data_IF_983017200031
#
_entry.id   IF_983017200031
#
_cell.length_a   1.000
_cell.length_b   1.000
_cell.length_c   1.000
_cell.angle_alpha   90.00
_cell.angle_beta   90.00
_cell.angle_gamma   90.00
#
_symmetry.space_group_name_H-M   'P 1'
#
loop_
_entity.id
_entity.type
_entity.pdbx_description
1 polymer ?
#
# COMPACT_ATOMS: atom_id res chain seq x y z
N UNK A 1 9.38 0.43 41.93
CA UNK A 1 9.34 1.38 40.84
C UNK A 1 10.55 1.77 40.61
N UNK A 2 11.43 2.69 41.13
CA UNK A 2 13.05 3.10 41.46
C UNK A 2 13.92 1.67 41.43
N UNK A 3 13.37 1.09 41.80
CA UNK A 3 14.71 -0.45 41.27
C UNK A 3 14.56 -1.14 39.98
N UNK A 4 13.74 -1.39 39.26
CA UNK A 4 13.01 -1.40 37.82
C UNK A 4 13.17 -0.05 36.92
N UNK A 5 13.19 0.58 37.35
CA UNK A 5 13.48 1.88 36.23
C UNK A 5 15.62 2.02 36.29
N UNK A 6 16.03 1.77 37.57
CA UNK A 6 17.75 1.69 37.29
C UNK A 6 17.84 0.39 36.94
N UNK A 7 17.39 -1.18 36.67
CA UNK A 7 17.79 -1.64 35.67
C UNK A 7 17.34 -1.64 34.66
N UNK A 8 16.36 -1.04 34.18
CA UNK A 8 16.30 -0.53 32.69
C UNK A 8 17.08 0.29 31.85
N UNK A 9 17.90 1.16 33.27
CA UNK A 9 18.80 1.97 32.78
C UNK A 9 19.93 1.60 32.48
N UNK A 10 20.61 0.73 33.61
CA UNK A 10 21.74 -0.26 33.57
C UNK A 10 21.69 -1.25 31.75
N UNK A 11 20.18 -1.71 31.67
CA UNK A 11 20.30 -2.63 30.53
C UNK A 11 20.32 -1.68 29.28
N UNK A 12 19.83 -0.74 29.44
CA UNK A 12 20.16 0.06 28.30
C UNK A 12 21.84 0.63 27.98
N UNK A 13 21.95 1.40 29.06
CA UNK A 13 23.56 1.46 29.04
C UNK A 13 24.54 0.54 28.27
N UNK A 14 24.20 -1.12 28.86
CA UNK A 14 24.89 -1.96 28.57
C UNK A 14 24.92 -2.48 26.82
N UNK A 15 23.80 -1.67 26.61
CA UNK A 15 23.35 -2.41 24.89
C UNK A 15 24.59 -1.17 24.22
N UNK A 16 23.79 -0.07 24.75
CA UNK A 16 24.50 1.41 23.85
C UNK A 16 26.12 1.08 23.69
N UNK A 17 26.65 0.55 24.94
CA UNK A 17 28.16 0.48 24.93
C UNK A 17 28.51 -0.80 23.96
N UNK A 18 28.15 -1.96 24.34
CA UNK A 18 28.06 -3.34 23.48
C UNK A 18 28.13 -2.65 21.89
N UNK A 19 27.21 -2.09 21.40
CA UNK A 19 27.20 -1.20 20.23
C UNK A 19 28.12 -0.47 19.88
N UNK A 20 29.04 0.50 20.41
CA UNK A 20 30.21 1.15 19.87
C UNK A 20 31.37 0.47 20.06
N UNK A 21 31.19 -0.68 21.12
CA UNK A 21 32.56 -1.26 21.38
C UNK A 21 32.41 -2.64 19.98
N UNK A 22 30.92 -2.96 19.45
CA UNK A 22 30.56 -4.48 18.39
C UNK A 22 31.09 -5.53 19.14
N UNK A 23 30.62 -5.48 20.01
CA UNK A 23 30.06 -7.00 21.20
C UNK A 23 28.88 -7.53 21.08
N UNK A 24 28.50 -7.96 19.81
CA UNK A 24 27.28 -8.54 19.06
C UNK A 24 26.51 -8.95 20.14
N UNK A 25 27.74 -10.14 21.02
CA UNK A 25 27.51 -11.09 21.86
C UNK A 25 26.70 -10.56 22.87
N UNK A 26 27.18 -9.77 23.52
CA UNK A 26 27.43 -8.71 24.64
C UNK A 26 25.69 -7.97 24.71
N UNK A 27 25.40 -7.55 23.53
CA UNK A 27 24.22 -6.88 23.21
C UNK A 27 23.36 -8.34 22.98
N UNK A 28 23.12 -9.73 22.35
CA UNK A 28 22.18 -10.31 22.51
C UNK A 28 22.15 -11.03 23.80
N UNK A 29 23.26 -10.94 24.93
CA UNK A 29 23.12 -11.35 26.26
C UNK A 29 22.06 -10.61 27.30
N UNK A 30 21.87 -9.53 27.13
CA UNK A 30 21.11 -8.15 27.14
C UNK A 30 19.30 -8.46 27.04
N UNK A 31 19.24 -9.53 26.21
CA UNK A 31 17.92 -10.01 25.92
C UNK A 31 17.75 -11.64 26.37
N UNK A 32 16.51 -11.51 27.00
CA UNK A 32 16.09 -13.02 27.21
C UNK A 32 16.02 -13.89 26.20
N UNK A 33 15.76 -14.96 26.50
CA UNK A 33 15.29 -16.10 25.17
C UNK A 33 13.57 -15.71 24.37
N UNK A 34 12.94 -15.38 25.38
CA UNK A 34 11.35 -14.68 24.62
C UNK A 34 11.98 -13.43 23.93
N UNK A 35 12.11 -12.79 24.71
CA UNK A 35 12.26 -11.44 23.80
C UNK A 35 13.45 -11.36 22.56
N UNK A 36 14.09 -12.13 22.18
CA UNK A 36 15.14 -12.64 21.22
C UNK A 36 13.88 -13.18 19.89
N UNK A 37 12.66 -13.81 20.03
CA UNK A 37 12.03 -14.08 19.22
C UNK A 37 10.91 -13.34 18.68
N UNK A 38 10.86 -12.16 19.47
CA UNK A 38 10.10 -10.61 18.52
C UNK A 38 10.70 -10.27 17.64
N UNK A 39 9.80 -10.34 16.54
CA UNK A 39 10.60 -10.17 15.13
C UNK A 39 11.22 -8.73 15.23
N UNK A 40 11.27 -7.78 15.98
CA UNK A 40 12.18 -6.33 15.78
C UNK A 40 13.22 -6.26 16.53
N UNK A 41 13.29 -7.24 17.61
CA UNK A 41 14.40 -7.36 17.87
C UNK A 41 15.29 -9.01 17.28
N UNK A 42 14.75 -9.97 16.99
CA UNK A 42 15.40 -10.80 16.09
C UNK A 42 16.26 -9.93 14.74
N UNK A 43 15.62 -8.74 14.23
CA UNK A 43 15.68 -7.92 13.34
C UNK A 43 16.98 -7.10 13.72
N UNK A 44 17.32 -6.06 14.65
CA UNK A 44 18.31 -5.86 15.27
C UNK A 44 19.07 -6.32 15.68
N UNK A 45 18.92 -7.60 16.31
CA UNK A 45 20.02 -8.58 16.51
C UNK A 45 20.57 -9.29 15.24
N UNK A 46 19.58 -9.78 14.23
CA UNK A 46 20.33 -10.06 12.86
C UNK A 46 21.41 -8.66 11.93
N UNK A 47 20.90 -7.80 11.91
CA UNK A 47 21.66 -6.73 11.33
C UNK A 47 22.91 -6.22 12.10
N UNK A 48 23.42 -6.22 13.52
CA UNK A 48 24.31 -6.55 14.07
C UNK A 48 25.20 -7.37 13.95
N UNK A 49 24.92 -8.76 13.48
CA UNK A 49 25.38 -10.40 13.21
C UNK A 49 25.88 -10.00 11.64
N UNK A 50 25.22 -9.53 11.12
CA UNK A 50 25.36 -9.33 9.57
C UNK A 50 26.57 -8.00 9.12
N UNK A 51 26.46 -7.12 10.29
CA UNK A 51 27.59 -6.05 10.23
C UNK A 51 28.91 -6.81 10.73
N UNK A 52 29.55 -7.61 10.90
CA UNK A 52 30.31 -8.37 11.85
C UNK A 52 30.25 -9.98 10.97
N UNK A 53 29.74 -10.00 10.01
CA UNK A 53 29.73 -11.19 8.67
C UNK A 53 29.53 -12.37 9.32
N UNK A 54 28.60 -12.65 10.09
CA UNK A 54 27.90 -14.04 11.14
C UNK A 54 26.66 -13.99 9.96
N UNK A 55 26.38 -13.91 9.46
CA UNK A 55 24.90 -14.11 8.32
C UNK A 55 24.84 -15.38 8.53
N UNK A 56 25.08 -16.67 9.30
CA UNK A 56 24.53 -18.19 9.68
C UNK A 56 23.90 -18.04 10.88
N UNK A 57 24.22 -16.77 11.82
CA UNK A 57 24.01 -17.00 13.23
C UNK A 57 22.54 -16.19 12.65
N UNK A 58 22.83 -14.56 12.03
CA UNK A 58 21.83 -13.77 12.22
C UNK A 58 20.65 -14.54 11.65
N UNK A 59 20.75 -15.95 10.83
CA UNK A 59 19.68 -16.40 10.25
C UNK A 59 18.59 -17.43 11.10
N UNK A 60 19.41 -18.19 12.11
CA UNK A 60 19.10 -18.32 12.96
C UNK A 60 18.02 -17.45 13.85
N UNK A 61 18.77 -16.07 14.25
CA UNK A 61 17.82 -15.70 15.00
C UNK A 61 16.06 -15.39 13.99
N UNK A 62 16.72 -14.88 12.66
CA UNK A 62 15.45 -14.85 12.25
C UNK A 62 14.37 -15.37 12.08
N UNK A 63 14.95 -17.17 11.84
CA UNK A 63 14.38 -18.17 11.71
C UNK A 63 13.11 -18.73 12.94
N UNK A 64 13.69 -18.21 14.10
CA UNK A 64 13.35 -18.24 15.50
C UNK A 64 11.85 -17.17 15.95
N UNK A 65 12.25 -16.09 15.17
CA UNK A 65 11.72 -15.27 15.15
C UNK A 65 9.73 -15.59 14.66
N UNK A 66 9.15 -15.32 16.26
CA UNK A 66 7.79 -15.42 15.89
C UNK A 66 6.99 -14.53 15.89
N UNK A 67 7.20 -14.46 14.07
CA UNK A 67 6.17 -13.60 13.01
C UNK A 67 5.00 -14.61 12.29
N UNK A 68 3.96 -13.88 13.16
CA UNK A 68 2.52 -14.15 12.64
C UNK A 68 2.18 -13.74 11.33
N UNK A 69 1.88 -14.63 10.39
CA UNK A 69 1.79 -14.48 8.96
C UNK A 69 0.44 -14.06 8.91
N UNK A 70 -0.59 -14.14 9.56
CA UNK A 70 -1.28 -13.48 9.33
C UNK A 70 -2.21 -12.03 9.93
N UNK A 71 -0.87 -11.85 10.55
CA UNK A 71 -0.41 -10.11 11.04
C UNK A 71 0.41 -9.61 10.26
N UNK A 72 0.47 -8.07 10.51
CA UNK A 72 1.82 -7.47 9.82
C UNK A 72 3.02 -7.75 10.27
N UNK A 73 4.15 -8.03 9.40
CA UNK A 73 5.47 -8.38 9.39
C UNK A 73 6.30 -6.86 9.71
N UNK A 74 7.09 -6.72 10.55
CA UNK A 74 7.67 -5.65 10.23
C UNK A 74 8.69 -5.55 9.26
N UNK A 75 8.65 -4.20 8.62
CA UNK A 75 9.74 -4.07 7.54
C UNK A 75 11.28 -4.16 8.48
N UNK A 76 11.46 -3.95 9.21
CA UNK A 76 12.75 -4.20 9.74
C UNK A 76 13.46 -5.70 9.41
N UNK A 77 12.05 -6.50 9.79
CA UNK A 77 12.12 -7.58 10.12
C UNK A 77 12.79 -8.36 8.38
N UNK A 78 11.42 -7.71 7.14
CA UNK A 78 11.65 -8.24 6.35
C UNK A 78 13.20 -7.95 5.64
N UNK A 79 13.54 -6.94 5.60
CA UNK A 79 14.63 -6.23 5.75
C UNK A 79 15.86 -6.72 5.73
N UNK A 80 16.13 -7.25 7.14
CA UNK A 80 16.96 -8.19 7.84
C UNK A 80 17.05 -9.67 7.49
N UNK A 81 15.88 -10.26 6.93
CA UNK A 81 15.38 -11.20 6.21
C UNK A 81 16.21 -11.11 4.56
N UNK A 82 15.97 -10.55 4.47
CA UNK A 82 16.16 -10.24 2.75
C UNK A 82 18.20 -10.17 2.81
N UNK A 83 18.18 -9.25 4.11
CA UNK A 83 20.08 -9.23 3.95
C UNK A 83 20.94 -10.66 4.40
N UNK A 84 20.43 -11.19 5.30
CA UNK A 84 20.88 -12.13 5.84
C UNK A 84 20.90 -13.24 4.68
N UNK A 85 19.86 -13.44 3.74
CA UNK A 85 19.90 -14.12 2.18
C UNK A 85 20.82 -14.22 1.27
N UNK A 86 20.99 -12.57 1.18
CA UNK A 86 21.60 -12.25 0.28
C UNK A 86 23.76 -12.05 0.79
N UNK A 87 23.83 -12.32 2.11
CA UNK A 87 25.31 -12.55 2.95
C UNK A 87 25.20 -13.82 2.63
N UNK A 88 24.56 -14.98 3.05
CA UNK A 88 24.18 -16.10 2.39
C UNK A 88 24.57 -16.31 1.17
N UNK A 89 24.39 -15.83 -0.45
CA UNK A 89 24.26 -15.79 -1.27
C UNK A 89 23.65 -17.15 -1.90
N UNK A 90 21.87 -17.27 -0.74
CA UNK A 90 20.68 -17.89 -1.23
C UNK A 90 19.97 -16.54 -1.97
N UNK A 91 20.24 -16.70 -2.83
CA UNK A 91 19.79 -15.63 -4.46
C UNK A 91 18.04 -15.93 -4.49
N UNK A 92 18.01 -17.48 -4.76
CA UNK A 92 16.45 -17.96 -5.23
C UNK A 92 15.69 -17.92 -4.14
N UNK A 93 15.96 -17.94 -2.98
CA UNK A 93 15.32 -17.63 -1.73
C UNK A 93 15.24 -15.88 -1.50
N UNK A 94 16.32 -15.06 -1.58
CA UNK A 94 16.14 -13.83 -1.52
C UNK A 94 14.97 -13.44 -2.42
N UNK A 95 14.69 -13.95 -3.42
CA UNK A 95 14.07 -13.78 -4.58
C UNK A 95 12.38 -14.27 -3.85
N UNK A 96 12.75 -15.52 -4.05
CA UNK A 96 11.06 -15.78 -3.98
C UNK A 96 10.51 -14.99 -2.42
N UNK A 97 11.18 -14.71 -1.46
CA UNK A 97 11.14 -13.53 -0.32
C UNK A 97 10.40 -12.38 -0.73
N UNK A 98 10.96 -11.99 -1.67
CA UNK A 98 10.35 -10.48 -2.33
C UNK A 98 9.70 -10.64 -2.62
N UNK A 99 9.06 -11.67 -4.03
CA UNK A 99 7.57 -12.15 -4.38
C UNK A 99 6.77 -12.61 -3.37
N UNK A 100 6.63 -12.90 -2.25
CA UNK A 100 5.99 -13.12 -1.28
C UNK A 100 5.83 -11.97 -0.24
N UNK A 101 6.26 -11.16 -0.26
CA UNK A 101 6.24 -9.91 0.22
C UNK A 101 5.01 -9.25 -0.07
N UNK A 102 5.38 -8.91 -1.65
CA UNK A 102 4.53 -8.34 -2.41
C UNK A 102 3.06 -9.15 -2.72
N UNK A 103 3.02 -10.29 -2.66
CA UNK A 103 1.66 -10.78 -3.04
C UNK A 103 1.06 -10.66 -1.69
N UNK A 104 1.75 -10.24 -0.72
CA UNK A 104 0.71 -10.50 0.80
C UNK A 104 0.35 -8.88 0.62
N UNK A 105 1.34 -7.79 0.39
CA UNK A 105 0.77 -6.44 1.16
C UNK A 105 0.53 -5.67 -0.39
N UNK A 106 1.14 -6.26 -1.56
CA UNK A 106 1.23 -5.53 -2.96
C UNK A 106 1.93 -4.00 -2.82
N UNK A 107 3.56 -4.76 -1.97
CA UNK A 107 4.57 -3.54 -1.80
C UNK A 107 5.15 -3.20 -3.34
N UNK A 108 5.24 -2.39 -3.40
CA UNK A 108 5.72 -1.53 -5.07
C UNK A 108 7.38 -1.64 -4.85
N UNK A 109 7.84 -1.52 -3.18
CA UNK A 109 9.33 -1.44 -3.45
C UNK A 109 9.90 -2.64 -3.19
N UNK A 110 9.13 -4.02 -3.67
CA UNK A 110 9.26 -5.57 -2.90
C UNK A 110 9.00 -5.55 -4.75
N UNK A 111 8.30 -5.34 -5.12
CA UNK A 111 8.07 -5.56 -6.71
C UNK A 111 9.38 -4.97 -7.57
N UNK A 112 9.76 -3.70 -7.27
CA UNK A 112 10.84 -3.36 -7.95
C UNK A 112 12.59 -4.01 -7.74
N UNK A 113 12.37 -4.00 -6.13
CA UNK A 113 13.63 -5.45 -5.90
C UNK A 113 13.33 -6.63 -6.56
N UNK A 114 12.35 -7.29 -6.91
CA UNK A 114 12.44 -8.41 -7.48
C UNK A 114 12.62 -8.04 -8.65
N UNK A 115 12.05 -7.59 -9.67
CA UNK A 115 12.48 -6.92 -11.41
C UNK A 115 13.91 -6.38 -11.46
N UNK A 116 14.26 -5.75 -10.89
CA UNK A 116 15.67 -5.56 -10.93
C UNK A 116 16.53 -6.92 -10.89
N UNK A 117 16.42 -7.32 -10.18
CA UNK A 117 17.18 -9.05 -9.87
C UNK A 117 17.13 -10.00 -11.23
N UNK A 118 16.11 -10.01 -11.89
CA UNK A 118 15.61 -11.41 -12.78
C UNK A 118 16.77 -10.47 -13.98
N UNK A 119 16.61 -11.73 -14.57
CA UNK A 119 17.20 -11.48 -15.90
C UNK A 119 16.50 -10.60 -17.04
N UNK A 120 17.04 -10.19 -17.87
CA UNK A 120 16.44 -9.21 -18.75
C UNK A 120 15.03 -9.02 -19.47
N UNK A 121 14.74 -10.56 -19.96
CA UNK A 121 13.85 -11.16 -20.45
C UNK A 121 12.67 -12.18 -19.59
N UNK A 122 12.91 -12.44 -18.28
CA UNK A 122 12.15 -12.48 -17.32
C UNK A 122 11.54 -11.84 -17.07
N UNK A 123 11.78 -10.04 -16.56
CA UNK A 123 11.04 -9.25 -16.03
C UNK A 123 9.84 -8.69 -16.33
N UNK A 124 9.81 -8.65 -17.63
CA UNK A 124 8.53 -8.64 -18.46
C UNK A 124 7.39 -9.63 -18.06
N UNK A 125 7.87 -10.62 -18.32
CA UNK A 125 6.45 -11.66 -18.16
C UNK A 125 6.50 -11.54 -15.99
N UNK A 126 7.71 -11.53 -15.27
CA UNK A 126 7.33 -11.20 -13.92
C UNK A 126 6.25 -10.18 -13.49
N UNK A 127 6.24 -8.84 -14.26
CA UNK A 127 5.67 -7.61 -14.28
C UNK A 127 4.43 -8.28 -14.26
N UNK A 128 4.02 -8.77 -15.80
CA UNK A 128 2.43 -8.94 -16.07
C UNK A 128 1.60 -9.76 -14.81
N UNK A 129 2.35 -11.04 -14.42
CA UNK A 129 2.17 -11.52 -13.71
C UNK A 129 1.92 -10.91 -12.16
N UNK A 130 3.02 -9.48 -12.00
CA UNK A 130 2.27 -9.03 -10.61
C UNK A 130 0.89 -8.21 -10.85
N UNK A 131 1.26 -7.74 -11.91
CA UNK A 131 -0.36 -6.80 -12.27
C UNK A 131 -1.00 -7.45 -12.56
N UNK A 132 -1.20 -8.93 -12.46
CA UNK A 132 -2.34 -9.79 -12.90
C UNK A 132 -2.81 -10.10 -11.20
N UNK A 133 -2.03 -10.36 -10.60
CA UNK A 133 -2.07 -10.84 -9.03
C UNK A 133 -2.69 -9.71 -8.10
N UNK A 134 -2.52 -8.04 -8.59
CA UNK A 134 -2.88 -7.41 -8.02
C UNK A 134 -4.50 -7.15 -8.75
N UNK A 135 -4.66 -6.99 -10.08
CA UNK A 135 -5.86 -7.03 -10.21
C UNK A 135 -6.99 -7.85 -10.10
N UNK A 136 -6.30 -9.22 -9.41
CA UNK A 136 -7.26 -10.46 -8.49
C UNK A 136 -7.35 -10.15 -7.37
N UNK A 137 -6.65 -8.88 -6.67
CA UNK A 137 -6.53 -8.41 -5.19
C UNK A 137 -7.97 -8.50 -4.92
N UNK A 138 -9.03 -8.58 -3.30
CA UNK A 138 -10.04 -9.14 -3.52
C UNK A 138 -10.59 -7.29 -2.79
N UNK A 139 -9.73 -6.80 -2.10
CA UNK A 139 -9.72 -5.44 -2.05
C UNK A 139 -9.67 -4.32 -3.28
N UNK A 140 -10.54 -3.40 -3.37
CA UNK A 140 -10.56 -2.65 -4.28
C UNK A 140 -9.31 -1.45 -4.22
N UNK A 141 -9.06 -1.04 -2.82
CA UNK A 141 -8.40 0.23 -2.54
C UNK A 141 -6.95 -0.27 -2.94
N UNK A 142 -6.74 -1.59 -1.89
CA UNK A 142 -4.89 -1.18 -2.31
C UNK A 142 -5.17 -2.00 -3.52
N UNK A 143 -5.52 -2.21 -3.95
CA UNK A 143 -4.95 -2.71 -5.74
C UNK A 143 -4.98 -1.29 -6.28
N UNK A 144 -5.42 -0.42 -6.33
CA UNK A 144 -5.65 0.93 -6.80
C UNK A 144 -4.81 1.60 -6.25
N UNK A 145 -4.58 1.66 -5.28
CA UNK A 145 -3.54 2.15 -4.63
C UNK A 145 -2.06 1.73 -5.19
N UNK A 146 -1.61 0.31 -5.26
CA UNK A 146 -0.59 -0.68 -5.75
C UNK A 146 -0.75 0.27 -7.06
N UNK A 147 -1.57 0.29 -7.76
CA UNK A 147 -1.71 0.70 -9.43
C UNK A 147 -1.24 2.10 -10.06
N UNK A 148 -1.61 2.61 -8.64
CA UNK A 148 -1.22 4.43 -8.91
C UNK A 148 0.18 4.83 -8.28
N UNK A 149 0.71 3.71 -7.35
CA UNK A 149 1.82 3.78 -6.87
C UNK A 149 3.37 3.24 -7.62
N UNK A 150 2.68 2.68 -8.81
CA UNK A 150 3.30 1.68 -9.58
C UNK A 150 3.32 2.34 -11.46
N UNK A 151 2.46 3.39 -11.14
CA UNK A 151 1.83 4.15 -12.47
C UNK A 151 1.31 3.26 -13.47
N UNK A 152 0.79 2.30 -13.36
CA UNK A 152 0.15 0.94 -14.21
C UNK A 152 -1.46 1.67 -13.89
N UNK A 153 -2.03 2.75 -15.22
CA UNK A 153 -2.57 3.49 -15.44
C UNK A 153 -3.90 2.62 -16.21
N UNK A 154 -3.62 2.16 -17.07
CA UNK A 154 -4.35 1.00 -17.90
C UNK A 154 -5.23 -0.06 -17.22
N UNK A 155 -4.22 -0.65 -15.38
CA UNK A 155 -4.86 -1.68 -14.73
C UNK A 155 -5.92 -0.66 -13.75
N UNK A 156 -5.29 0.24 -13.36
CA UNK A 156 -6.09 1.10 -12.63
C UNK A 156 -7.54 1.55 -13.46
N UNK A 157 -7.87 1.77 -14.38
CA UNK A 157 -8.76 1.87 -15.10
C UNK A 157 -9.57 0.36 -15.44
N UNK A 158 -9.71 -0.41 -15.83
CA UNK A 158 -9.67 -1.49 -16.00
C UNK A 158 -10.25 -1.82 -14.37
N UNK A 159 -9.32 -2.21 -13.55
CA UNK A 159 -10.27 -1.77 -12.05
C UNK A 159 -11.09 -1.47 -11.46
N UNK A 160 -11.88 0.11 -12.29
CA UNK A 160 -12.23 1.09 -11.98
C UNK A 160 -13.32 0.89 -12.18
N UNK A 161 -13.40 -0.10 -13.96
CA UNK A 161 -14.22 -0.28 -14.93
C UNK A 161 -15.23 -1.49 -14.31
N UNK A 162 -14.03 -2.70 -14.43
CA UNK A 162 -14.67 -3.74 -13.93
C UNK A 162 -15.68 -3.98 -12.28
N UNK A 163 -15.04 -3.22 -11.24
CA UNK A 163 -15.63 -2.96 -10.15
C UNK A 163 -16.05 -1.79 -9.73
N UNK A 164 -16.80 -1.18 -10.81
CA UNK A 164 -17.56 0.09 -10.26
C UNK A 164 -18.47 0.04 -9.54
N UNK A 165 -19.11 -1.08 -8.92
CA UNK A 165 -20.10 -1.26 -8.13
C UNK A 165 -19.39 -0.95 -6.22
N UNK A 166 -18.09 -2.03 -6.40
CA UNK A 166 -17.47 -1.66 -4.94
C UNK A 166 -16.94 -0.41 -4.91
N UNK A 167 -17.07 0.91 -5.46
CA UNK A 167 -16.04 1.66 -5.39
C UNK A 167 -17.02 2.58 -3.99
N UNK A 168 -15.80 2.39 -3.15
CA UNK A 168 -16.48 3.44 -1.58
C UNK A 168 -16.11 4.64 -1.83
N UNK A 169 -16.61 5.52 -2.13
CA UNK A 169 -16.60 7.11 -2.44
C UNK A 169 -16.37 7.86 -0.89
N UNK A 170 -16.33 7.30 0.13
CA UNK A 170 -15.84 7.79 1.53
C UNK A 170 -14.24 7.82 1.52
N UNK A 171 -13.19 6.95 0.42
CA UNK A 171 -11.91 7.36 0.55
C UNK A 171 -11.35 8.02 -0.29
N UNK A 172 -11.12 9.38 -0.46
CA UNK A 172 -11.00 10.26 -0.75
C UNK A 172 -9.19 10.22 -0.88
N UNK A 173 -8.60 9.89 0.00
CA UNK A 173 -7.62 9.33 -0.34
C UNK A 173 -6.76 8.75 -1.26
N UNK A 174 -7.47 8.03 -1.94
CA UNK A 174 -7.36 7.21 -3.41
C UNK A 174 -7.95 7.77 -4.33
N UNK A 175 -9.12 8.36 -4.22
CA UNK A 175 -10.39 8.13 -5.60
C UNK A 175 -9.45 9.75 -6.00
N UNK A 176 -9.33 11.06 -4.95
CA UNK A 176 -8.78 12.10 -5.73
C UNK A 176 -7.71 12.19 -6.80
N UNK A 177 -6.39 11.30 -6.55
CA UNK A 177 -5.32 10.56 -7.34
C UNK A 177 -5.88 10.17 -8.40
N UNK A 178 -6.42 9.30 -8.13
CA UNK A 178 -7.25 8.48 -9.28
C UNK A 178 -7.68 8.63 -10.28
N UNK A 179 -8.91 9.78 -9.93
CA UNK A 179 -9.58 11.01 -10.57
C UNK A 179 -8.37 11.87 -11.59
N UNK A 180 -7.26 12.29 -11.08
CA UNK A 180 -6.40 13.42 -11.66
C UNK A 180 -5.37 12.35 -12.42
N UNK A 181 -5.10 10.74 -12.27
CA UNK A 181 -4.16 10.36 -12.94
C UNK A 181 -4.88 10.02 -13.91
N UNK A 182 -6.20 9.24 -13.85
CA UNK A 182 -6.71 8.61 -14.85
C UNK A 182 -7.26 10.09 -16.02
N UNK A 183 -7.93 11.24 -15.14
CA UNK A 183 -8.53 12.12 -16.50
C UNK A 183 -7.91 12.04 -17.87
N UNK A 184 -6.70 12.07 -18.02
CA UNK A 184 -6.20 11.95 -19.50
C UNK A 184 -6.37 11.27 -20.16
N UNK A 185 -5.67 9.58 -20.31
CA UNK A 185 -6.52 9.02 -20.90
C UNK A 185 -7.74 8.11 -20.44
N UNK A 186 -7.96 7.86 -19.51
CA UNK A 186 -8.90 7.39 -19.56
C UNK A 186 -9.97 7.72 -18.62
N UNK A 187 -11.28 8.55 -19.34
CA UNK A 187 -11.82 9.76 -19.53
C UNK A 187 -13.22 8.85 -17.55
N UNK A 188 -13.48 7.87 -18.41
CA UNK A 188 -14.47 7.19 -17.96
C UNK A 188 -14.68 6.52 -16.74
N UNK A 189 -13.26 6.02 -16.46
CA UNK A 189 -12.55 5.69 -15.41
C UNK A 189 -12.42 6.69 -14.50
N UNK A 190 -11.57 8.10 -14.49
CA UNK A 190 -11.79 8.97 -13.53
C UNK A 190 -13.41 9.58 -13.28
N UNK A 191 -14.16 9.44 -14.39
CA UNK A 191 -15.54 9.88 -14.12
C UNK A 191 -16.28 9.29 -12.88
N UNK A 192 -15.73 7.80 -12.62
CA UNK A 192 -16.27 6.63 -12.09
C UNK A 192 -15.66 6.54 -10.47
N UNK A 193 -14.07 7.25 -10.25
CA UNK A 193 -13.82 8.01 -9.15
C UNK A 193 -14.94 9.03 -8.41
N UNK A 194 -15.20 10.11 -9.77
CA UNK A 194 -15.14 11.32 -9.26
C UNK A 194 -16.78 11.33 -8.92
N UNK A 195 -17.84 10.34 -9.39
CA UNK A 195 -19.24 9.83 -9.27
C UNK A 195 -19.24 9.31 -8.01
N UNK A 196 -18.60 8.17 -7.77
CA UNK A 196 -18.43 7.33 -5.93
C UNK A 196 -18.37 8.72 -5.30
N UNK A 197 -17.68 9.48 -5.19
CA UNK A 197 -17.38 10.72 -3.95
C UNK A 197 -18.51 11.09 -4.44
N UNK A 198 -19.27 11.68 -5.45
CA UNK A 198 -20.01 12.67 -5.27
C UNK A 198 -21.39 11.92 -4.39
N UNK A 199 -21.52 10.16 -4.93
CA UNK A 199 -22.85 9.65 -4.56
C UNK A 199 -22.60 9.50 -3.07
N UNK A 200 -21.32 9.26 -2.54
CA UNK A 200 -20.69 9.18 -1.26
C UNK A 200 -21.18 10.40 -0.59
N UNK A 201 -20.87 11.80 -1.21
CA UNK A 201 -20.85 13.34 -0.20
C UNK A 201 -22.80 13.43 0.04
N UNK A 202 -23.08 13.48 -0.97
CA UNK A 202 -25.01 13.77 -1.18
C UNK A 202 -25.79 12.48 -0.18
N UNK A 203 -25.18 10.94 -0.57
CA UNK A 203 -25.97 9.90 0.18
C UNK A 203 -25.49 10.20 1.82
N UNK A 204 -24.87 10.52 2.30
CA UNK A 204 -24.88 10.62 3.74
C UNK A 204 -24.71 12.22 4.19
N UNK A 205 -25.27 12.89 3.15
CA UNK A 205 -25.40 14.55 3.48
C UNK A 205 -24.14 15.17 3.89
N UNK A 206 -23.38 15.37 3.42
CA UNK A 206 -21.79 15.98 4.09
C UNK A 206 -21.90 17.00 3.68
N UNK A 207 -22.25 18.10 4.16
CA UNK A 207 -22.75 19.59 3.72
C UNK A 207 -21.33 20.11 3.51
N UNK A 208 -20.48 19.87 4.10
CA UNK A 208 -18.81 20.69 4.17
C UNK A 208 -18.07 20.30 2.90
N UNK A 209 -18.45 19.21 2.54
CA UNK A 209 -18.23 18.81 1.29
C UNK A 209 -18.90 18.73 -0.22
N UNK A 210 -20.34 19.71 -0.11
CA UNK A 210 -20.85 19.86 -0.87
C UNK A 210 -20.12 20.89 -2.24
N UNK A 211 -18.51 21.75 -2.00
CA UNK A 211 -18.07 22.35 -2.93
C UNK A 211 -17.71 21.59 -3.50
N UNK A 212 -16.46 20.65 -3.11
CA UNK A 212 -15.90 19.40 -3.55
C UNK A 212 -16.58 19.04 -4.89
N UNK A 213 -17.29 18.65 -3.86
CA UNK A 213 -18.60 17.39 -4.99
C UNK A 213 -19.17 18.22 -6.05
N UNK A 214 -19.62 19.75 -6.27
CA UNK A 214 -19.48 20.45 -7.12
C UNK A 214 -19.10 20.79 -7.63
N UNK A 215 -17.42 21.08 -7.53
CA UNK A 215 -16.46 20.89 -8.48
C UNK A 215 -16.10 19.38 -9.49
N UNK A 216 -16.31 17.66 -8.80
CA UNK A 216 -16.14 16.65 -9.36
C UNK A 216 -17.41 16.53 -10.25
N UNK A 217 -18.48 17.44 -10.13
CA UNK A 217 -19.63 17.13 -10.76
C UNK A 217 -19.13 18.15 -12.46
N UNK A 218 -18.39 18.80 -11.92
CA UNK A 218 -18.13 19.57 -13.31
C UNK A 218 -17.49 19.03 -14.40
N UNK A 219 -16.16 18.40 -13.15
CA UNK A 219 -15.07 17.87 -14.05
C UNK A 219 -15.55 16.50 -14.80
N UNK A 220 -16.78 16.10 -14.41
CA UNK A 220 -17.14 15.18 -14.88
C UNK A 220 -18.08 15.11 -16.12
N UNK A 221 -18.38 16.50 -16.18
CA UNK A 221 -19.22 17.29 -17.60
C UNK A 221 -18.09 17.74 -18.35
N UNK A 222 -16.70 18.02 -17.74
CA UNK A 222 -15.83 18.29 -18.84
C UNK A 222 -15.30 16.63 -19.67
N UNK A 223 -15.03 15.73 -18.80
CA UNK A 223 -14.75 14.52 -18.98
C UNK A 223 -15.95 13.56 -20.20
N UNK A 224 -17.11 14.08 -20.09
CA UNK A 224 -18.52 13.56 -21.19
C UNK A 224 -17.39 13.96 -22.43
N UNK A 225 -17.09 14.88 -22.86
CA UNK A 225 -16.74 15.09 -24.18
C UNK A 225 -15.97 14.37 -24.38
N UNK A 226 -14.76 13.56 -23.66
CA UNK A 226 -13.90 13.11 -24.37
C UNK A 226 -14.66 11.29 -24.24
N UNK A 227 -15.51 11.10 -23.77
CA UNK A 227 -16.25 9.67 -23.69
C UNK A 227 -16.67 9.10 -24.85
N UNK A 228 -16.55 7.97 -25.91
CA UNK A 228 -17.39 7.55 -26.65
C UNK A 228 -17.81 6.83 -26.18
N UNK A 229 -17.73 5.95 -25.60
CA UNK A 229 -18.90 4.79 -25.23
C UNK A 229 -18.42 4.89 -23.33
N UNK A 230 -20.09 5.52 -22.81
CA UNK A 230 -20.10 4.91 -21.43
C UNK A 230 -20.54 3.75 -20.91
N UNK A 231 -21.02 2.59 -21.67
CA UNK A 231 -21.50 1.56 -21.46
C UNK A 231 -20.67 0.75 -20.71
N UNK A 232 -20.71 0.34 -19.45
CA UNK A 232 -22.51 -0.32 -18.81
C UNK A 232 -23.06 0.90 -18.51
N UNK A 233 -22.16 2.29 -17.53
CA UNK A 233 -22.72 3.51 -16.83
C UNK A 233 -23.27 4.11 -17.65
N UNK A 234 -24.31 5.19 -16.97
CA UNK A 234 -24.70 5.98 -17.13
C UNK A 234 -24.27 7.29 -17.64
N UNK A 235 -25.12 7.72 -19.27
CA UNK A 235 -24.17 8.94 -19.40
C UNK A 235 -24.45 10.29 -18.92
N UNK A 236 -23.59 11.01 -18.51
CA UNK A 236 -22.99 12.56 -17.83
C UNK A 236 -24.90 13.34 -17.61
N UNK A 237 -25.45 13.60 -18.54
CA UNK A 237 -26.75 13.69 -18.50
C UNK A 237 -27.87 12.74 -18.09
N UNK A 238 -27.55 11.61 -18.06
CA UNK A 238 -28.39 10.71 -16.98
C UNK A 238 -28.56 10.76 -15.84
N UNK A 239 -27.21 10.51 -15.71
CA UNK A 239 -26.55 11.44 -14.16
C UNK A 239 -26.76 12.32 -13.36
N UNK A 240 -27.04 13.88 -13.99
CA UNK A 240 -27.58 14.49 -13.47
C UNK A 240 -28.66 14.64 -13.30
N UNK A 241 -29.74 13.82 -14.33
CA UNK A 241 -30.79 13.75 -14.15
C UNK A 241 -31.08 13.11 -12.90
N UNK A 242 -30.66 12.09 -12.82
CA UNK A 242 -30.55 11.10 -11.48
C UNK A 242 -30.55 12.03 -9.87
N UNK A 243 -28.98 12.90 -10.15
CA UNK A 243 -28.49 13.62 -9.00
C UNK A 243 -29.77 14.43 -8.34
N UNK A 244 -30.55 15.17 -9.66
CA UNK A 244 -31.45 16.18 -9.65
C UNK A 244 -33.13 15.78 -8.71
N UNK A 245 -33.37 13.78 -9.26
CA UNK A 245 -33.81 13.31 -9.00
C UNK A 245 -34.43 13.10 -7.30
N UNK A 246 -33.34 12.15 -7.13
CA UNK A 246 -32.53 11.81 -5.47
C UNK A 246 -32.30 12.58 -4.90
N UNK A 247 -31.63 13.68 -5.07
CA UNK A 247 -31.16 14.90 -4.16
C UNK A 247 -31.18 16.86 -4.45
N UNK A 248 -32.93 16.76 -5.08
CA UNK A 248 -32.96 17.66 -5.60
C UNK A 248 -32.92 18.57 -4.31
N UNK A 249 -33.46 18.22 -3.65
CA UNK A 249 -33.76 19.33 -1.97
C UNK A 249 -32.51 19.51 -2.05
N UNK A 250 -31.20 18.94 -1.86
CA UNK A 250 -30.38 19.40 -1.45
C UNK A 250 -29.54 20.84 -2.21
N UNK A 251 -30.52 22.17 -1.75
CA UNK A 251 -30.26 23.31 -1.97
C UNK A 251 -28.57 23.79 -2.07
N UNK A 252 -27.98 23.77 -0.76
CA UNK A 252 -26.65 24.22 -0.58
C UNK A 252 -25.35 23.31 -1.60
N UNK A 253 -26.36 22.29 -1.96
CA UNK A 253 -25.08 21.75 -3.31
C UNK A 253 -25.78 22.04 -4.39
N UNK A 254 -26.88 22.10 -4.95
CA UNK A 254 -27.37 22.55 -6.26
C UNK A 254 -26.70 24.55 -6.56
N UNK A 255 -26.81 25.38 -5.24
CA UNK A 255 -26.31 26.23 -5.07
C UNK A 255 -24.88 26.45 -5.51
N UNK A 256 -24.12 25.19 -5.61
CA UNK A 256 -22.39 25.84 -5.90
C UNK A 256 -22.21 25.38 -7.28
N UNK A 257 -23.41 25.19 -8.07
CA UNK A 257 -23.35 24.59 -9.40
C UNK A 257 -23.67 25.41 -10.41
N UNK A 258 -24.85 26.09 -9.72
CA UNK A 258 -25.57 27.15 -10.08
C UNK A 258 -24.97 28.92 -10.28
N UNK A 259 -23.99 29.00 -9.19
CA UNK A 259 -23.64 30.05 -8.87
C UNK A 259 -22.21 30.59 -9.62
#
# INVERSE_FOLDING_TARGET
MDERARQSTVEMALKDIADVQGDVDGFIAQYDPKTRKVPKIAAEIAQRLLAVGRAGDALGFIERAEVNEARWIPAEWQDARLGVLEALDRKDEAQAFRRACFERDLSVEHLRAYLKRLPDFEDIEAEERAMAHAAAHPGLLPALGFFLDWPSLDHAARLLLDRHEEINGDHYEFLVPAAEALSERHPLAATLALRAMIDFTLSKARSKRYGYAAQHLATCGDLAGRIENFAPVETHDAYVARLKNEHGRKSGFWSQIEG
#
